data_IF_891019397475
#
_entry.id   IF_891019397475
#
_cell.length_a   1.000
_cell.length_b   1.000
_cell.length_c   1.000
_cell.angle_alpha   90.00
_cell.angle_beta   90.00
_cell.angle_gamma   90.00
#
_symmetry.space_group_name_H-M   'P 1'
#
loop_
_entity.id
_entity.type
_entity.pdbx_description
1 polymer ?
#
# COMPACT_ATOMS: atom_id res chain seq x y z
N UNK A 1 -4.72 -9.00 -18.68
CA UNK A 1 -4.70 -7.80 -18.25
C UNK A 1 -3.75 -7.27 -18.28
N UNK A 2 -3.47 -5.92 -19.10
CA UNK A 2 -2.57 -4.87 -19.61
C UNK A 2 -1.84 -4.12 -18.47
N UNK A 3 -0.70 -4.59 -17.79
CA UNK A 3 -0.14 -3.86 -16.57
C UNK A 3 -0.05 -2.00 -17.38
N UNK A 4 -1.03 -1.41 -17.16
CA UNK A 4 -0.69 0.16 -17.19
C UNK A 4 0.78 0.48 -16.09
N UNK A 5 1.70 0.75 -17.20
CA UNK A 5 3.17 1.04 -16.40
C UNK A 5 3.09 2.27 -15.32
N UNK A 6 3.74 2.03 -14.00
CA UNK A 6 3.63 2.74 -13.29
C UNK A 6 4.61 4.47 -13.62
N UNK A 7 4.55 5.06 -13.59
CA UNK A 7 5.53 5.87 -13.58
C UNK A 7 5.92 6.66 -12.14
N UNK A 8 6.98 6.91 -11.45
CA UNK A 8 7.58 7.46 -10.36
C UNK A 8 8.06 8.43 -10.67
N UNK A 9 7.42 9.66 -10.19
CA UNK A 9 8.17 10.65 -10.34
C UNK A 9 7.89 11.95 -9.06
N UNK A 10 8.49 13.14 -8.92
CA UNK A 10 7.97 13.80 -8.01
C UNK A 10 6.32 13.93 -8.07
N UNK A 11 5.84 14.41 -9.20
CA UNK A 11 4.41 14.64 -9.01
C UNK A 11 3.57 13.71 -8.94
N UNK A 12 3.92 12.02 -9.43
CA UNK A 12 3.19 10.74 -8.76
C UNK A 12 2.64 10.27 -7.48
N UNK A 13 4.28 10.76 -7.10
CA UNK A 13 4.31 10.56 -5.75
C UNK A 13 4.25 11.59 -4.55
N UNK A 14 2.73 11.34 -4.01
CA UNK A 14 2.26 12.27 -3.11
C UNK A 14 3.20 11.58 -1.95
N UNK A 15 4.23 12.59 -1.13
CA UNK A 15 4.80 12.64 0.17
C UNK A 15 3.99 12.85 1.29
N UNK A 16 3.66 14.07 0.89
CA UNK A 16 2.45 14.69 2.45
C UNK A 16 1.49 13.62 2.57
N UNK A 17 0.84 12.62 1.96
CA UNK A 17 -0.10 12.06 1.72
C UNK A 17 0.39 10.72 3.51
N UNK A 18 1.99 10.09 2.21
CA UNK A 18 2.93 9.63 3.74
C UNK A 18 2.67 9.79 4.69
N UNK A 19 3.36 11.29 4.96
CA UNK A 19 3.60 11.83 6.40
C UNK A 19 2.44 12.08 7.43
N UNK A 20 0.88 12.27 6.48
CA UNK A 20 -0.40 12.06 7.50
C UNK A 20 -0.37 10.61 7.74
N UNK A 21 -0.20 9.86 7.26
CA UNK A 21 -0.81 8.31 7.60
C UNK A 21 0.15 8.21 8.66
N UNK A 22 1.92 8.10 8.74
CA UNK A 22 2.54 7.86 9.79
C UNK A 22 2.48 9.28 10.88
N UNK A 23 1.58 10.13 10.64
CA UNK A 23 1.57 11.10 11.87
C UNK A 23 0.37 10.40 12.29
N UNK A 24 -0.73 9.81 11.78
CA UNK A 24 -2.01 9.09 12.37
C UNK A 24 -1.76 8.02 13.01
N UNK A 25 -0.68 7.33 12.58
CA UNK A 25 -0.09 6.09 13.10
C UNK A 25 1.00 5.77 13.91
N UNK A 26 1.29 6.61 14.25
CA UNK A 26 2.73 6.87 14.74
C UNK A 26 4.04 6.45 14.50
N UNK A 27 3.60 5.56 13.81
CA UNK A 27 5.26 4.88 12.97
C UNK A 27 5.17 5.27 11.35
N UNK A 28 6.70 5.09 11.52
CA UNK A 28 6.73 5.23 9.89
C UNK A 28 6.68 3.78 9.16
N UNK A 29 5.86 4.45 8.06
CA UNK A 29 6.26 3.21 7.30
C UNK A 29 6.95 2.68 6.09
N UNK A 30 8.10 3.25 6.18
CA UNK A 30 9.40 3.29 5.58
C UNK A 30 10.15 2.07 6.39
N UNK A 31 9.86 1.95 7.59
CA UNK A 31 10.19 0.43 8.27
C UNK A 31 9.95 -0.60 7.33
N UNK A 32 8.74 -0.66 6.68
CA UNK A 32 8.37 -1.92 6.39
C UNK A 32 9.72 -1.93 5.12
N UNK A 33 10.40 -3.41 5.41
CA UNK A 33 11.41 -3.82 4.33
C UNK A 33 10.82 -4.83 3.35
N UNK A 34 9.51 -4.67 2.75
CA UNK A 34 9.10 -5.19 2.28
C UNK A 34 9.10 -7.25 2.29
N UNK A 35 9.35 -7.56 2.84
CA UNK A 35 9.49 -9.07 3.53
C UNK A 35 8.33 -9.95 3.26
N UNK A 36 7.17 -9.33 2.65
CA UNK A 36 6.12 -10.24 2.10
C UNK A 36 5.34 -11.32 3.52
N UNK A 37 5.92 -11.29 4.75
CA UNK A 37 5.06 -11.91 5.29
C UNK A 37 3.60 -12.00 6.08
N UNK A 38 3.46 -10.52 6.13
CA UNK A 38 1.83 -9.99 6.11
C UNK A 38 0.83 -10.68 5.25
N UNK A 39 1.63 -10.79 3.79
CA UNK A 39 1.22 -10.67 2.67
C UNK A 39 0.97 -12.62 2.73
N UNK A 40 1.53 -13.31 3.09
CA UNK A 40 2.06 -14.55 3.41
C UNK A 40 1.16 -15.29 4.40
N UNK A 41 0.75 -13.81 5.26
CA UNK A 41 -0.16 -15.40 6.82
C UNK A 41 -1.36 -14.41 6.51
N UNK A 42 -1.67 -13.84 5.64
CA UNK A 42 -3.55 -13.02 5.27
C UNK A 42 -4.40 -13.97 4.97
N UNK A 43 -5.26 -14.45 5.73
CA UNK A 43 -6.32 -15.43 5.01
C UNK A 43 -6.74 -14.76 3.54
N UNK A 44 -7.28 -13.41 3.64
CA UNK A 44 -8.00 -12.92 2.68
C UNK A 44 -7.04 -12.62 1.18
N UNK A 45 -5.81 -12.81 1.40
CA UNK A 45 -4.86 -12.31 0.53
C UNK A 45 -5.28 -12.64 -1.17
N UNK A 46 -6.18 -13.96 -1.13
CA UNK A 46 -6.59 -14.34 -2.70
C UNK A 46 -7.54 -13.64 -3.10
N UNK A 47 -8.39 -13.15 -1.62
CA UNK A 47 -9.74 -11.68 -2.55
C UNK A 47 -9.24 -10.03 -2.60
N UNK A 48 -7.84 -10.26 -2.42
CA UNK A 48 -7.54 -8.97 -2.35
C UNK A 48 -6.77 -8.53 -4.07
N UNK A 49 -7.27 -7.40 -4.96
CA UNK A 49 -6.14 -6.93 -5.60
C UNK A 49 -4.66 -6.44 -5.30
N UNK A 50 -4.58 -6.20 -4.09
CA UNK A 50 -3.26 -5.73 -3.77
C UNK A 50 -3.32 -6.42 -1.80
N UNK A 51 -2.70 -7.23 -1.68
CA UNK A 51 -2.25 -8.27 -0.30
C UNK A 51 -1.52 -7.26 0.28
N UNK A 52 -1.34 -6.92 1.40
CA UNK A 52 -0.58 -6.24 2.72
C UNK A 52 0.24 -5.79 2.32
N UNK A 53 1.64 -6.57 1.95
CA UNK A 53 2.89 -6.40 1.89
C UNK A 53 2.55 -5.15 0.57
N UNK A 54 1.99 -5.61 -0.61
CA UNK A 54 1.43 -4.30 -1.65
C UNK A 54 1.09 -3.31 -1.36
N UNK A 55 -0.04 -3.29 -0.34
CA UNK A 55 -0.64 -2.11 -0.16
C UNK A 55 0.42 -0.85 0.68
N UNK A 56 1.38 -1.50 1.68
CA UNK A 56 1.98 -1.08 2.09
C UNK A 56 3.47 -0.27 1.18
N UNK A 57 3.67 -1.09 -0.01
CA UNK A 57 4.64 -0.89 -0.54
C UNK A 57 3.89 0.61 -1.53
N UNK A 58 2.61 0.36 -2.13
CA UNK A 58 1.98 1.79 -2.48
C UNK A 58 1.98 2.89 -1.81
N UNK A 59 1.89 2.50 -0.57
CA UNK A 59 1.95 3.54 0.44
C UNK A 59 3.28 4.57 0.24
N UNK A 60 3.93 3.68 0.84
CA UNK A 60 5.53 4.07 0.67
C UNK A 60 5.70 4.72 -0.60
N UNK A 61 5.34 4.50 -1.60
CA UNK A 61 5.47 5.42 -3.32
C UNK A 61 4.47 6.53 -3.10
N UNK A 62 3.83 6.50 -2.21
CA UNK A 62 2.77 7.89 -2.57
C UNK A 62 1.42 7.63 -3.15
N UNK A 63 1.42 6.07 -3.97
CA UNK A 63 0.18 6.20 -4.48
C UNK A 63 -1.14 5.46 -3.74
N UNK A 64 -1.37 6.15 -3.07
CA UNK A 64 -2.81 5.97 -1.93
C UNK A 64 -3.57 5.98 -2.96
N UNK A 65 -3.78 6.82 -4.57
CA UNK A 65 -5.08 6.87 -4.61
C UNK A 65 -5.40 5.64 -5.75
N UNK A 66 -4.53 4.50 -5.58
CA UNK A 66 -4.50 3.35 -6.11
C UNK A 66 -4.82 2.21 -5.29
N UNK A 67 -4.30 2.67 -4.00
CA UNK A 67 -4.96 1.51 -2.90
C UNK A 67 -6.57 1.80 -2.53
N UNK A 68 -7.22 3.53 -2.77
CA UNK A 68 -8.59 3.72 -1.79
C UNK A 68 -9.17 3.40 -3.54
N UNK A 69 -8.72 3.22 -4.64
CA UNK A 69 -9.47 3.24 -6.25
C UNK A 69 -10.03 1.78 -6.05
N UNK A 70 -9.74 0.58 -5.07
CA UNK A 70 -9.77 -1.06 -4.62
C UNK A 70 -10.47 -1.61 -3.38
N UNK A 71 -10.79 -2.25 -3.29
CA UNK A 71 -11.14 -3.33 -2.27
C UNK A 71 -10.43 -3.52 -1.10
N UNK A 72 -9.36 -3.31 -1.53
CA UNK A 72 -8.34 -4.89 -0.70
C UNK A 72 -8.07 -4.27 0.31
N UNK A 73 -8.08 -2.99 1.02
CA UNK A 73 -8.19 -2.34 2.42
C UNK A 73 -9.35 -3.14 3.31
N UNK A 74 -10.48 -2.93 2.76
CA UNK A 74 -11.75 -3.39 3.07
C UNK A 74 -11.98 -4.58 4.05
N UNK A 75 -11.16 -5.58 3.13
CA UNK A 75 -10.61 -6.78 3.17
C UNK A 75 -9.90 -7.44 4.53
N UNK A 76 -9.04 -6.69 4.85
CA UNK A 76 -8.33 -6.29 6.36
C UNK A 76 -9.14 -6.74 7.15
N UNK A 77 -9.03 -8.05 7.86
CA UNK A 77 -10.00 -8.16 9.00
C UNK A 77 -9.35 -7.58 10.59
N UNK A 78 -7.70 -7.10 10.46
CA UNK A 78 -7.67 -6.60 11.64
C UNK A 78 -6.15 -5.34 11.27
#
# INVERSE_FOLDING_TARGET
MRKKKMYLSAETMDVNFVRQVEALSGTSVRRCFQCGKCSAGCPMASFMEHPPNRVMRLLQLGQWRRILAGLSIWYCAS
#
